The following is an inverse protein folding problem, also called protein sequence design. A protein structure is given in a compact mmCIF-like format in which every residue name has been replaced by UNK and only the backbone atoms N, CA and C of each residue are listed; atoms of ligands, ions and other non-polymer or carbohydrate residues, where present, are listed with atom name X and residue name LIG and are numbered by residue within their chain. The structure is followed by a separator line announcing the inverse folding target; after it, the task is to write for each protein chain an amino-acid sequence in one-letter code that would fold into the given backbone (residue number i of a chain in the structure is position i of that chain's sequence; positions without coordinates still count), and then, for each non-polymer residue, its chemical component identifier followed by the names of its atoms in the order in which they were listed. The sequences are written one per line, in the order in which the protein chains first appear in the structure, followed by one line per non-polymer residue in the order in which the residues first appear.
data_IF_441894116284
#
_entry.id   IF_441894116284
#
_cell.length_a   1.000
_cell.length_b   1.000
_cell.length_c   1.000
_cell.angle_alpha   90.00
_cell.angle_beta   90.00
_cell.angle_gamma   90.00
#
_symmetry.space_group_name_H-M   'P 1'
#
loop_
_entity.id
_entity.type
_entity.pdbx_description
1 polymer ?
#
# COMPACT_ATOMS: atom_id res chain seq x y z
N UNK A 1 -23.18 13.19 -11.49
CA UNK A 1 -21.84 12.20 -10.78
C UNK A 1 -22.58 11.35 -9.70
N UNK A 2 -22.76 10.72 -9.09
CA UNK A 2 -22.98 9.82 -7.90
C UNK A 2 -22.50 9.56 -6.86
N UNK A 3 -22.35 9.75 -5.94
CA UNK A 3 -21.30 8.90 -4.88
C UNK A 3 -21.31 7.85 -4.49
N UNK A 4 -20.61 7.21 -4.68
CA UNK A 4 -20.21 5.67 -3.94
C UNK A 4 -20.08 5.14 -3.01
N UNK A 5 -19.19 6.08 -1.78
CA UNK A 5 -18.64 6.03 -0.51
C UNK A 5 -18.70 7.57 -0.31
N UNK A 6 -19.85 7.70 0.97
CA UNK A 6 -19.76 8.50 1.34
C UNK A 6 -18.49 8.81 2.68
N UNK A 7 -18.07 9.82 2.92
CA UNK A 7 -17.13 10.14 4.18
C UNK A 7 -17.23 9.34 5.07
N UNK A 8 -18.48 9.87 5.89
CA UNK A 8 -18.87 8.39 6.96
C UNK A 8 -18.13 6.98 6.41
N UNK A 9 -19.12 6.67 5.43
CA UNK A 9 -18.78 5.27 5.27
C UNK A 9 -17.21 4.55 4.69
N UNK A 10 -16.50 5.85 4.47
CA UNK A 10 -15.32 5.84 3.88
C UNK A 10 -14.30 5.40 5.29
N UNK A 11 -14.84 6.31 6.57
CA UNK A 11 -14.03 6.16 8.16
C UNK A 11 -14.12 5.21 8.50
N UNK A 12 -15.62 4.19 8.16
CA UNK A 12 -15.98 3.18 8.72
C UNK A 12 -15.04 1.88 7.92
N UNK A 13 -15.13 2.06 6.66
CA UNK A 13 -14.59 1.33 6.19
C UNK A 13 -12.84 1.16 6.23
N UNK A 14 -12.52 2.22 6.45
CA UNK A 14 -10.76 2.50 7.13
C UNK A 14 -10.91 1.84 8.47
N UNK A 15 -11.57 2.31 9.11
CA UNK A 15 -11.11 1.41 10.71
C UNK A 15 -11.42 -0.03 10.39
N UNK A 16 -12.53 -0.39 9.99
CA UNK A 16 -12.71 -1.99 9.20
C UNK A 16 -11.91 -2.75 8.45
N UNK A 17 -10.90 -2.27 7.75
CA UNK A 17 -9.98 -2.47 7.14
C UNK A 17 -8.39 -2.75 8.09
N UNK A 18 -8.30 -1.84 8.92
CA UNK A 18 -7.40 -1.75 10.13
C UNK A 18 -7.50 -3.08 11.00
N UNK A 19 -8.39 -3.22 11.44
CA UNK A 19 -9.01 -4.05 12.48
C UNK A 19 -8.77 -5.82 12.00
N UNK A 20 -8.78 -5.64 10.44
CA UNK A 20 -8.93 -6.95 9.51
C UNK A 20 -7.61 -7.14 9.80
N UNK A 21 -6.57 -5.93 9.29
CA UNK A 21 -5.10 -6.20 9.06
C UNK A 21 -4.60 -7.01 10.15
N UNK A 22 -4.95 -6.31 11.36
CA UNK A 22 -4.32 -6.84 12.09
C UNK A 22 -4.71 -8.21 12.99
N UNK A 23 -5.96 -8.37 12.82
CA UNK A 23 -6.57 -9.71 13.05
C UNK A 23 -6.20 -10.63 12.14
N UNK A 24 -5.68 -10.44 11.23
CA UNK A 24 -4.95 -11.55 10.17
C UNK A 24 -3.75 -12.03 10.20
N UNK A 25 -3.06 -11.27 11.06
CA UNK A 25 -1.75 -10.87 11.27
C UNK A 25 -1.08 -11.11 12.91
N UNK A 26 -1.00 -12.52 12.91
CA UNK A 26 -0.51 -12.60 14.92
C UNK A 26 0.46 -12.19 15.49
N UNK A 27 1.85 -11.98 14.39
CA UNK A 27 3.20 -11.20 14.22
C UNK A 27 3.21 -10.00 13.66
N UNK A 28 3.49 -8.54 13.90
CA UNK A 28 3.66 -7.97 13.43
C UNK A 28 5.46 -7.53 12.50
N UNK A 29 6.39 -8.65 13.26
CA UNK A 29 7.63 -8.01 13.15
C UNK A 29 8.60 -8.41 11.65
N UNK A 30 7.28 -8.81 10.43
CA UNK A 30 7.56 -9.35 9.94
C UNK A 30 6.35 -8.53 8.35
N UNK A 31 5.57 -7.60 9.42
CA UNK A 31 4.53 -6.98 8.45
C UNK A 31 4.55 -5.79 8.04
N UNK A 32 4.86 -5.70 6.39
CA UNK A 32 5.47 -4.09 5.90
C UNK A 32 3.99 -3.53 4.75
N UNK A 33 3.33 -2.26 5.25
CA UNK A 33 2.53 -1.56 4.37
C UNK A 33 3.55 -1.23 3.42
N UNK A 34 2.56 -1.30 1.75
CA UNK A 34 3.21 -0.28 0.88
C UNK A 34 2.09 0.45 0.47
N UNK A 35 2.05 1.53 0.59
CA UNK A 35 1.16 2.32 -0.23
C UNK A 35 1.19 2.68 -1.87
N UNK A 36 0.98 2.43 -3.10
CA UNK A 36 1.12 2.61 -4.11
C UNK A 36 0.66 4.09 -4.62
N UNK A 37 1.72 4.98 -5.42
CA UNK A 37 1.22 6.28 -5.96
C UNK A 37 0.90 5.80 -7.01
N UNK A 38 0.41 7.36 -7.20
CA UNK A 38 0.28 8.77 -6.53
C UNK A 38 -1.17 8.49 -5.62
N UNK A 39 -2.01 8.01 -5.72
CA UNK A 39 -3.67 8.03 -4.99
C UNK A 39 -3.39 7.36 -3.75
N UNK A 40 -3.01 5.86 -4.20
CA UNK A 40 -3.18 4.84 -3.01
C UNK A 40 -2.40 5.28 -1.59
N UNK A 41 -1.26 6.17 -1.74
CA UNK A 41 -0.50 6.49 -0.16
C UNK A 41 -1.38 7.88 0.55
N UNK A 42 -2.58 8.31 0.22
CA UNK A 42 -3.62 8.57 1.26
C UNK A 42 -4.17 7.78 1.58
N UNK A 43 -4.82 6.88 1.13
CA UNK A 43 -5.34 5.89 1.64
C UNK A 43 -4.58 4.90 2.43
N UNK A 44 -3.36 4.67 1.96
CA UNK A 44 -2.55 3.73 3.42
C UNK A 44 -2.20 4.68 4.37
N UNK A 45 -1.49 5.99 4.13
CA UNK A 45 -1.72 6.91 5.00
C UNK A 45 -2.62 7.08 6.78
N UNK A 46 -3.97 6.61 5.88
CA UNK A 46 -5.41 6.75 6.66
C UNK A 46 -5.19 5.22 7.35
N UNK A 47 -4.94 4.06 6.75
CA UNK A 47 -4.87 3.17 7.36
C UNK A 47 -3.75 2.71 8.34
N UNK A 48 -2.46 3.51 8.19
CA UNK A 48 -1.12 3.04 9.20
C UNK A 48 -1.54 4.06 10.29
N UNK A 49 -2.24 5.11 10.13
CA UNK A 49 -2.78 6.08 11.37
C UNK A 49 -3.99 5.17 12.35
N UNK A 50 -5.11 4.72 11.97
CA UNK A 50 -5.91 4.09 12.58
C UNK A 50 -4.92 2.93 13.16
N UNK A 51 -4.14 2.18 12.30
CA UNK A 51 -3.55 0.70 13.13
C UNK A 51 -2.59 1.18 14.04
N UNK A 52 -1.90 2.71 14.09
CA UNK A 52 -1.02 3.05 15.37
C UNK A 52 -1.63 3.59 16.03
N UNK A 53 -3.07 3.43 16.22
CA UNK A 53 -3.91 3.97 17.38
C UNK A 53 -4.08 2.51 18.00
N UNK A 54 -4.20 1.70 18.03
CA UNK A 54 -4.25 0.52 18.65
C UNK A 54 -3.32 -0.38 19.04
N UNK A 55 -2.12 -0.07 18.20
CA UNK A 55 -0.77 -0.92 18.59
C UNK A 55 0.28 0.33 18.52
N UNK A 56 1.30 0.08 19.38
CA UNK A 56 2.23 1.03 19.47
C UNK A 56 2.88 0.98 17.81
N UNK A 57 3.12 2.37 17.46
CA UNK A 57 3.52 2.76 16.23
C UNK A 57 4.93 2.17 15.61
N UNK A 58 5.98 1.87 16.53
CA UNK A 58 7.18 0.81 15.67
C UNK A 58 6.96 -0.13 15.27
N UNK A 59 6.00 -1.16 15.52
CA UNK A 59 5.50 -2.20 15.68
C UNK A 59 5.31 -2.46 13.59
N UNK A 60 4.80 -1.89 12.86
CA UNK A 60 4.39 -1.70 11.65
C UNK A 60 5.81 -0.57 10.59
N UNK A 61 5.80 -1.64 9.83
CA UNK A 61 7.05 -0.79 8.58
C UNK A 61 5.99 -0.55 7.44
N UNK A 62 6.42 0.81 7.11
CA UNK A 62 5.42 1.18 6.17
C UNK A 62 6.56 2.37 5.05
N UNK A 63 6.42 1.98 3.80
CA UNK A 63 6.23 2.62 2.52
C UNK A 63 5.80 2.86 1.18
N UNK A 64 5.99 3.74 0.44
CA UNK A 64 5.66 4.46 -0.44
C UNK A 64 6.30 4.17 -2.11
N UNK A 65 5.61 3.32 -2.92
CA UNK A 65 5.90 3.13 -4.20
C UNK A 65 5.13 3.36 -5.20
N UNK A 66 6.56 4.15 -5.92
CA UNK A 66 6.22 5.26 -7.50
C UNK A 66 6.28 3.61 -8.30
N UNK A 67 5.27 3.63 -9.36
CA UNK A 67 5.21 2.48 -10.04
C UNK A 67 5.50 2.79 -11.47
N UNK A 68 5.54 4.07 -11.72
CA UNK A 68 5.47 4.70 -12.92
C UNK A 68 6.51 3.76 -14.26
N UNK A 69 7.72 3.23 -13.97
CA UNK A 69 8.02 2.90 -14.91
C UNK A 69 8.23 1.49 -15.29
N UNK A 70 7.33 0.53 -14.35
CA UNK A 70 6.80 -0.36 -14.16
C UNK A 70 5.71 -1.05 -15.02
N UNK A 71 4.84 0.26 -15.45
CA UNK A 71 3.54 0.00 -16.44
C UNK A 71 4.39 -0.63 -17.52
N UNK A 72 2.99 -0.82 -18.21
CA UNK A 72 3.63 -1.45 -19.61
C UNK A 72 3.26 -0.14 -20.68
N UNK A 73 2.08 0.58 -19.55
CA UNK A 73 1.42 1.35 -20.84
C UNK A 73 2.18 3.14 -20.37
N UNK A 74 3.05 2.94 -19.96
CA UNK A 74 4.16 4.21 -20.09
C UNK A 74 4.41 4.67 -21.50
N UNK A 75 4.72 4.21 -22.29
CA UNK A 75 5.29 5.08 -23.48
C UNK A 75 4.50 6.11 -23.97
N UNK A 76 3.29 6.16 -23.32
CA UNK A 76 2.63 7.20 -24.18
C UNK A 76 2.30 8.70 -23.81
N UNK A 77 3.44 9.32 -23.26
CA UNK A 77 3.65 10.47 -23.01
C UNK A 77 4.64 11.22 -21.68
N UNK A 78 4.27 12.04 -21.17
CA UNK A 78 5.19 12.87 -20.35
C UNK A 78 4.25 12.42 -18.80
N UNK A 79 5.14 11.30 -17.93
CA UNK A 79 4.70 11.22 -16.15
C UNK A 79 5.84 12.12 -15.58
N UNK A 80 4.76 12.27 -14.34
CA UNK A 80 5.38 13.44 -13.14
C UNK A 80 5.69 12.05 -12.46
N UNK A 81 7.35 11.85 -12.37
CA UNK A 81 7.75 10.83 -11.17
C UNK A 81 7.48 11.47 -9.88
N UNK A 82 7.29 10.51 -8.90
CA UNK A 82 7.01 10.54 -7.84
C UNK A 82 8.08 10.01 -6.97
N UNK A 83 8.94 10.43 -5.27
CA UNK A 83 9.83 9.76 -4.91
C UNK A 83 9.06 8.72 -4.73
N UNK A 84 9.66 7.41 -4.74
CA UNK A 84 9.89 5.69 -3.72
C UNK A 84 10.49 6.37 -2.79
N UNK A 85 9.34 5.96 -1.36
CA UNK A 85 10.33 6.21 -0.04
C UNK A 85 10.27 4.62 -0.20
N UNK A 86 11.26 3.45 0.32
CA UNK A 86 11.07 2.36 0.85
C UNK A 86 12.62 2.22 1.60
N UNK A 87 13.08 2.92 2.64
CA UNK A 87 14.33 2.90 3.65
C UNK A 87 14.57 1.62 4.21
N UNK A 88 14.19 0.64 3.70
CA UNK A 88 14.21 -0.90 4.45
C UNK A 88 13.83 -2.06 3.24
N UNK A 89 14.33 -3.27 3.66
CA UNK A 89 14.48 -4.29 2.55
C UNK A 89 12.98 -5.03 3.02
N UNK A 90 12.46 -5.84 2.39
CA UNK A 90 10.82 -6.45 1.76
C UNK A 90 11.37 -8.24 1.94
N UNK A 91 12.60 -8.14 1.90
CA UNK A 91 13.14 -9.84 1.74
C UNK A 91 12.47 -10.78 2.82
N UNK A 92 11.73 -11.64 2.75
CA UNK A 92 10.83 -12.26 3.44
C UNK A 92 10.12 -11.46 4.17
N UNK A 93 9.76 -10.93 4.12
CA UNK A 93 8.69 -10.11 4.99
C UNK A 93 7.22 -10.55 4.10
N UNK A 94 6.12 -10.30 4.66
CA UNK A 94 4.43 -10.17 4.22
C UNK A 94 4.63 -8.68 3.95
N UNK A 95 4.29 -8.44 2.63
CA UNK A 95 3.68 -7.41 2.38
C UNK A 95 2.30 -6.71 1.79
N UNK A 96 1.64 -5.78 2.42
CA UNK A 96 0.34 -5.45 2.40
C UNK A 96 0.72 -4.40 0.68
N UNK A 97 -0.13 -4.48 -0.24
CA UNK A 97 0.18 -3.62 -1.36
C UNK A 97 -1.26 -2.89 -0.83
N UNK A 98 -1.40 -1.28 -0.65
CA UNK A 98 -2.60 -0.85 -0.40
C UNK A 98 -2.48 0.39 -2.05
N UNK A 99 -3.84 0.37 -2.73
CA UNK A 99 -4.19 1.07 -3.43
C UNK A 99 -5.52 1.53 -3.42
N UNK A 100 -6.00 2.89 -4.09
CA UNK A 100 -7.20 3.50 -3.48
C UNK A 100 -8.43 2.85 -4.26
N UNK A 101 -7.78 2.47 -5.80
CA UNK A 101 -8.98 1.49 -6.67
C UNK A 101 -8.20 0.09 -7.17
N UNK A 102 -9.20 -1.25 -6.71
CA UNK A 102 -8.52 -2.21 -7.31
C UNK A 102 -9.33 -2.15 -8.53
N UNK A 103 -8.84 -2.36 -10.16
CA UNK A 103 -9.68 -2.66 -11.37
C UNK A 103 -8.75 -3.74 -12.22
N UNK A 104 -8.48 -3.64 -13.39
CA UNK A 104 -7.86 -4.38 -14.26
C UNK A 104 -6.77 -4.68 -13.11
N UNK A 105 -5.95 -5.09 -12.44
CA UNK A 105 -5.13 -5.53 -11.63
C UNK A 105 -3.65 -4.95 -12.44
N UNK A 106 -3.32 -4.02 -13.45
CA UNK A 106 -2.37 -3.84 -13.94
C UNK A 106 -1.34 -2.79 -12.69
N UNK A 107 -2.09 -2.29 -12.06
CA UNK A 107 -1.26 -1.49 -11.07
C UNK A 107 -0.74 -1.98 -10.51
N UNK A 108 -1.53 -2.90 -9.59
CA UNK A 108 -0.69 -4.68 -8.29
C UNK A 108 0.24 -4.93 -8.98
N UNK A 109 -0.06 -5.41 -10.32
CA UNK A 109 1.58 -6.29 -11.18
C UNK A 109 2.57 -5.36 -11.58
N UNK A 110 2.56 -3.94 -11.60
CA UNK A 110 3.49 -3.33 -11.80
C UNK A 110 4.14 -3.15 -10.76
N UNK A 111 3.52 -2.99 -9.15
CA UNK A 111 3.57 -2.55 -8.29
C UNK A 111 4.78 -3.95 -7.25
N UNK A 112 3.90 -5.34 -7.75
CA UNK A 112 4.81 -6.50 -7.47
C UNK A 112 6.33 -6.70 -8.12
N UNK A 113 6.38 -6.10 -9.67
CA UNK A 113 7.49 -5.92 -10.31
C UNK A 113 8.20 -5.37 -9.47
N UNK A 114 8.13 -3.59 -9.34
CA UNK A 114 8.60 -2.49 -8.36
C UNK A 114 9.34 -3.22 -7.10
N UNK A 115 8.45 -3.84 -6.43
CA UNK A 115 9.13 -4.16 -5.25
C UNK A 115 10.23 -5.44 -5.26
N UNK A 116 10.53 -5.87 -6.03
CA UNK A 116 11.31 -7.03 -6.25
C UNK A 116 13.09 -6.08 -6.77
N UNK A 117 13.10 -5.08 -6.60
CA UNK A 117 14.08 -3.99 -6.36
C UNK A 117 14.51 -3.65 -5.25
N UNK A 118 13.46 -3.89 -4.20
CA UNK A 118 13.80 -4.22 -2.62
C UNK A 118 13.64 -4.91 -1.78
N UNK A 119 13.84 -6.26 -2.19
CA UNK A 119 14.14 -7.76 -1.74
C UNK A 119 12.88 -8.78 -2.56
N UNK A 120 13.02 -9.84 -1.90
CA UNK A 120 11.84 -10.82 -2.12
C UNK A 120 10.99 -10.96 -0.88
N UNK A 121 9.43 -10.42 -1.22
CA UNK A 121 8.70 -10.93 -0.28
C UNK A 121 8.53 -12.32 0.10
N UNK A 122 8.29 -12.51 1.29
CA UNK A 122 7.64 -13.97 1.52
C UNK A 122 6.46 -14.12 1.07
N UNK A 123 5.50 -13.13 1.44
CA UNK A 123 4.35 -13.00 0.26
C UNK A 123 3.67 -11.81 0.21
N UNK A 124 2.86 -11.40 -1.09
CA UNK A 124 2.27 -9.97 -1.04
C UNK A 124 0.96 -10.72 -0.89
#
# INVERSE_FOLDING_TARGET
MKTILTEKELNITIRRLSHQLLENHLSYDDLVIIGIQPRGIFFSDRIVQQINRQISPEKITYGKLDITFYRDDVRQGLHTLNQTDIPFSVENKTVILVDDVLYTGRTIRAAMDALLAFGRPAKV
#
